data_IF_917307109050
#
_entry.id   IF_917307109050
#
_cell.length_a   1.000
_cell.length_b   1.000
_cell.length_c   1.000
_cell.angle_alpha   90.00
_cell.angle_beta   90.00
_cell.angle_gamma   90.00
#
_symmetry.space_group_name_H-M   'P 1'
#
loop_
_entity.id
_entity.type
_entity.pdbx_description
1 polymer ?
#
# COMPACT_ATOMS: atom_id res chain seq x y z
N UNK A 1 0.18 68.39 42.76
CA UNK A 1 -0.70 67.49 41.09
C UNK A 1 0.38 66.61 40.55
N UNK A 2 -0.24 65.33 41.02
CA UNK A 2 0.64 64.27 40.76
C UNK A 2 -0.19 63.60 40.04
N UNK A 3 0.06 63.52 38.71
CA UNK A 3 -0.12 62.47 37.27
C UNK A 3 -0.11 61.03 37.14
N UNK A 4 -0.86 60.37 37.45
CA UNK A 4 -0.65 58.80 37.61
C UNK A 4 -0.54 58.24 36.06
N UNK A 5 0.29 58.35 35.69
CA UNK A 5 0.10 57.25 34.40
C UNK A 5 0.17 55.50 34.21
N UNK A 6 -0.96 54.96 34.27
CA UNK A 6 -1.34 53.56 34.38
C UNK A 6 -0.88 53.27 32.70
N UNK A 7 0.15 52.07 32.80
CA UNK A 7 0.76 51.53 31.86
C UNK A 7 -0.03 50.22 31.25
N UNK A 8 -1.17 50.17 30.45
CA UNK A 8 -1.63 49.40 30.22
C UNK A 8 -0.80 48.25 29.70
N UNK A 9 -0.14 46.99 30.02
CA UNK A 9 0.14 45.74 29.50
C UNK A 9 -1.05 45.08 28.65
N UNK A 10 -1.07 45.30 27.29
CA UNK A 10 -1.71 44.04 26.48
C UNK A 10 -0.63 42.92 26.31
N UNK A 11 -1.11 41.77 26.60
CA UNK A 11 -1.12 40.10 26.69
C UNK A 11 -1.49 39.88 25.24
N UNK A 12 -0.49 40.54 24.12
CA UNK A 12 -0.91 39.66 22.63
C UNK A 12 -0.52 38.72 23.04
N UNK A 13 -1.74 37.60 23.39
CA UNK A 13 -1.64 35.36 22.93
C UNK A 13 -1.69 35.61 21.72
N UNK A 14 -0.34 35.30 20.88
CA UNK A 14 -0.19 34.91 19.90
C UNK A 14 -0.05 33.24 19.89
N UNK A 15 -1.57 32.84 19.28
CA UNK A 15 -1.92 31.35 19.02
C UNK A 15 -0.82 31.09 18.17
N UNK A 16 0.60 30.43 18.41
CA UNK A 16 1.45 29.79 17.28
C UNK A 16 0.26 28.62 16.51
N UNK A 17 -0.49 28.56 16.02
CA UNK A 17 -0.49 27.99 14.88
C UNK A 17 0.86 26.74 14.32
N UNK A 18 1.01 25.86 15.37
CA UNK A 18 1.96 25.10 15.10
C UNK A 18 1.49 24.43 13.02
N UNK A 19 2.38 25.25 12.45
CA UNK A 19 1.82 24.60 11.36
C UNK A 19 3.29 23.45 11.26
N UNK A 20 1.86 22.71 10.50
CA UNK A 20 2.78 21.08 9.70
C UNK A 20 3.14 21.05 9.06
N UNK A 21 4.82 21.14 9.43
CA UNK A 21 5.87 20.82 8.41
C UNK A 21 5.64 19.71 7.42
N UNK A 22 6.22 20.06 6.18
CA UNK A 22 5.65 18.86 5.24
C UNK A 22 6.38 17.62 5.58
N UNK A 23 7.34 17.78 6.34
CA UNK A 23 8.33 16.75 6.49
C UNK A 23 7.59 15.56 7.90
N UNK A 24 6.44 15.93 8.55
CA UNK A 24 5.46 15.27 9.41
C UNK A 24 4.21 14.43 9.04
N UNK A 25 4.44 14.78 7.57
CA UNK A 25 2.75 14.26 6.86
C UNK A 25 3.47 12.68 6.29
N UNK A 26 3.10 11.58 6.85
CA UNK A 26 2.89 10.40 5.94
C UNK A 26 3.24 10.03 4.80
N UNK A 27 3.80 9.69 3.99
CA UNK A 27 3.25 9.30 2.69
C UNK A 27 2.15 8.59 2.35
N UNK A 28 0.96 8.43 1.22
CA UNK A 28 0.21 7.55 1.07
C UNK A 28 0.90 6.95 -0.37
N UNK A 29 0.59 5.39 0.19
CA UNK A 29 0.84 4.16 -0.95
C UNK A 29 -0.51 3.55 -1.23
N UNK A 30 -0.99 3.83 -2.45
CA UNK A 30 -2.37 3.41 -3.03
C UNK A 30 -1.85 2.00 -3.95
N UNK A 31 -2.87 0.92 -3.40
CA UNK A 31 -3.04 -0.31 -4.09
C UNK A 31 -4.65 -0.51 -4.01
N UNK A 32 -4.47 -2.10 -5.33
CA UNK A 32 -5.30 -2.33 -6.18
C UNK A 32 -6.66 -3.00 -5.13
N UNK A 33 -6.00 -3.83 -4.33
CA UNK A 33 -7.01 -4.68 -3.79
C UNK A 33 -6.26 -4.55 -1.92
N UNK A 34 -7.62 -5.27 -1.43
CA UNK A 34 -6.85 -5.66 -0.12
C UNK A 34 -5.92 -6.58 0.64
N UNK A 35 -5.58 -7.14 -0.29
CA UNK A 35 -4.48 -8.31 -0.09
C UNK A 35 -3.24 -8.08 -0.31
N UNK A 36 -3.40 -6.72 -0.92
CA UNK A 36 -1.84 -6.08 -0.77
C UNK A 36 -1.77 -5.00 0.24
N UNK A 37 -2.74 -4.56 0.81
CA UNK A 37 -3.05 -3.85 1.83
C UNK A 37 -2.54 -4.01 2.95
N UNK A 38 -2.41 -5.27 3.14
CA UNK A 38 -2.56 -6.50 4.28
C UNK A 38 -0.63 -6.90 4.22
N UNK A 39 -0.15 -6.87 3.00
CA UNK A 39 1.25 -6.65 3.17
C UNK A 39 2.19 -5.66 3.42
N UNK A 40 1.75 -4.61 2.96
CA UNK A 40 2.04 -3.22 3.17
C UNK A 40 1.93 -2.99 4.93
N UNK A 41 1.07 -3.06 5.07
CA UNK A 41 0.80 -2.63 6.65
C UNK A 41 1.84 -3.83 7.21
N UNK A 42 2.19 -4.96 6.68
CA UNK A 42 2.84 -6.12 7.91
C UNK A 42 4.43 -5.12 7.73
N UNK A 43 4.75 -4.34 6.52
CA UNK A 43 6.43 -4.23 6.24
C UNK A 43 5.96 -2.47 6.82
N UNK A 44 5.24 -1.76 6.89
CA UNK A 44 5.60 -0.37 6.74
C UNK A 44 4.78 0.09 8.16
N UNK A 45 4.14 -0.50 8.72
CA UNK A 45 3.01 -0.34 9.80
C UNK A 45 2.79 1.14 9.88
N UNK A 46 3.08 2.32 10.83
CA UNK A 46 2.64 3.34 10.81
C UNK A 46 3.51 4.64 10.18
N UNK A 47 4.50 3.97 9.65
CA UNK A 47 5.01 4.80 8.56
C UNK A 47 4.45 5.29 7.07
N UNK A 48 3.43 4.85 6.33
CA UNK A 48 2.74 5.16 5.53
C UNK A 48 1.24 5.01 5.43
N UNK A 49 0.43 5.46 4.98
CA UNK A 49 -0.69 5.50 4.71
C UNK A 49 -1.23 5.03 3.61
N UNK A 50 -2.37 4.04 3.72
CA UNK A 50 -2.61 3.18 2.82
C UNK A 50 -4.17 3.02 2.20
N UNK A 51 -3.89 3.74 0.56
CA UNK A 51 -5.53 3.71 0.15
C UNK A 51 -5.60 2.51 -0.29
N UNK A 52 -6.61 1.95 -1.04
CA UNK A 52 -6.88 0.87 -1.60
C UNK A 52 -8.30 1.40 -2.31
N UNK A 53 -8.29 1.09 -3.98
CA UNK A 53 -8.96 1.75 -4.56
C UNK A 53 -9.93 0.53 -4.96
N UNK A 54 -9.97 -0.73 -5.35
CA UNK A 54 -11.18 -1.54 -5.38
C UNK A 54 -11.41 -2.46 -3.63
N UNK A 55 -12.24 -1.45 -3.11
CA UNK A 55 -12.83 -2.04 -1.94
C UNK A 55 -13.37 -3.45 -1.97
N UNK A 56 -13.48 -4.31 -0.37
CA UNK A 56 -13.62 -5.19 -0.27
C UNK A 56 -15.23 -5.19 -0.75
N UNK A 57 -16.04 -6.60 -1.22
CA UNK A 57 -17.27 -6.99 -1.97
C UNK A 57 -17.06 -6.53 -3.20
N UNK A 58 -16.41 -5.94 -3.83
CA UNK A 58 -16.55 -5.26 -5.17
C UNK A 58 -15.34 -6.36 -6.50
N UNK A 59 -15.82 -6.25 -7.77
CA UNK A 59 -14.98 -7.29 -8.38
C UNK A 59 -13.84 -6.12 -9.25
N UNK A 60 -12.86 -6.45 -8.73
CA UNK A 60 -11.29 -5.79 -9.27
C UNK A 60 -12.23 -6.20 -10.75
N UNK A 61 -12.30 -6.62 -11.65
CA UNK A 61 -12.29 -7.07 -13.32
C UNK A 61 -13.18 -5.73 -13.69
N UNK A 62 -14.32 -5.59 -13.10
CA UNK A 62 -15.31 -4.55 -13.57
C UNK A 62 -15.49 -3.17 -12.92
N UNK A 63 -14.93 -3.10 -11.69
CA UNK A 63 -14.78 -1.96 -10.80
C UNK A 63 -14.38 -0.49 -11.91
N UNK A 64 -15.01 0.79 -11.43
CA UNK A 64 -14.83 1.43 -11.59
C UNK A 64 -14.71 2.62 -10.75
N UNK A 65 -13.86 3.19 -10.27
CA UNK A 65 -13.27 4.40 -9.29
C UNK A 65 -14.46 5.68 -9.49
N UNK A 66 -15.01 6.11 -8.05
CA UNK A 66 -15.92 7.29 -8.20
C UNK A 66 -14.76 8.20 -8.09
N UNK A 67 -14.88 9.33 -8.05
CA UNK A 67 -14.49 11.29 -7.80
C UNK A 67 -13.80 10.94 -6.85
N UNK A 68 -14.16 10.69 -5.60
CA UNK A 68 -13.93 10.86 -4.01
C UNK A 68 -12.36 9.80 -4.42
N UNK A 69 -12.46 9.08 -4.60
CA UNK A 69 -11.46 7.57 -4.86
C UNK A 69 -10.28 8.29 -5.60
N UNK A 70 -10.76 9.14 -6.70
CA UNK A 70 -9.89 9.64 -7.74
C UNK A 70 -9.27 10.78 -6.63
N UNK A 71 -9.58 11.99 -5.82
CA UNK A 71 -8.97 12.94 -5.23
C UNK A 71 -8.28 12.41 -4.04
N UNK A 72 -8.21 10.77 -3.49
CA UNK A 72 -7.86 10.56 -2.50
C UNK A 72 -6.44 10.10 -3.37
N UNK A 73 -6.57 9.73 -4.62
CA UNK A 73 -5.23 8.74 -5.38
C UNK A 73 -4.47 10.14 -5.55
N UNK A 74 -4.85 10.88 -6.10
CA UNK A 74 -3.99 12.24 -6.59
C UNK A 74 -3.11 13.00 -5.08
N UNK A 75 -3.29 12.34 -3.87
CA UNK A 75 -2.19 12.39 -2.82
C UNK A 75 -1.23 11.64 -2.84
N UNK A 76 -1.31 9.98 -3.70
CA UNK A 76 -0.67 9.02 -3.25
C UNK A 76 0.93 9.58 -4.48
N UNK A 77 1.73 9.32 -2.81
CA UNK A 77 3.10 9.03 -3.50
C UNK A 77 3.73 7.66 -4.14
N UNK A 78 3.14 6.42 -4.18
CA UNK A 78 2.98 5.05 -4.53
C UNK A 78 2.07 4.68 -5.09
N UNK A 79 1.99 4.13 -6.02
CA UNK A 79 1.00 2.85 -6.43
C UNK A 79 1.35 1.64 -6.76
N UNK A 80 1.16 0.95 -5.89
CA UNK A 80 1.66 -0.51 -5.72
C UNK A 80 0.77 -2.04 -7.03
N UNK A 81 0.50 -1.78 -7.77
CA UNK A 81 -0.58 -2.41 -8.97
C UNK A 81 0.13 -4.25 -8.66
N UNK A 82 -0.89 -5.23 -8.72
CA UNK A 82 -1.53 -6.24 -8.78
C UNK A 82 -0.60 -7.11 -10.05
N UNK A 83 -0.86 -6.63 -11.56
CA UNK A 83 -0.36 -6.72 -12.40
C UNK A 83 -1.23 -7.41 -13.58
N UNK A 84 -1.92 -8.37 -13.61
CA UNK A 84 -2.75 -8.19 -14.52
C UNK A 84 -3.88 -8.44 -14.36
N UNK A 85 -5.05 -7.63 -13.01
CA UNK A 85 -6.36 -7.47 -13.15
C UNK A 85 -6.56 -6.66 -13.63
N UNK A 86 -8.35 -6.91 -14.50
CA UNK A 86 -9.13 -6.01 -15.52
C UNK A 86 -8.75 -4.14 -15.11
N UNK A 87 -8.94 -4.15 -13.45
CA UNK A 87 -9.15 -3.10 -12.89
C UNK A 87 -7.89 -2.12 -13.74
N UNK A 88 -6.76 -2.41 -12.88
CA UNK A 88 -5.23 -2.11 -13.82
C UNK A 88 -5.06 -1.87 -15.73
N UNK A 89 -5.84 -2.83 -15.88
CA UNK A 89 -5.78 -3.13 -17.52
C UNK A 89 -6.45 -1.64 -18.34
N UNK A 90 -7.82 -1.51 -17.62
CA UNK A 90 -8.70 -0.28 -17.39
C UNK A 90 -8.05 0.86 -17.47
N UNK A 91 -7.63 1.22 -16.46
CA UNK A 91 -7.68 2.30 -15.49
C UNK A 91 -6.36 3.06 -14.95
N UNK A 92 -5.31 2.19 -15.31
CA UNK A 92 -4.41 2.84 -15.04
C UNK A 92 -3.80 3.96 -15.83
N UNK A 93 -3.84 4.02 -16.82
CA UNK A 93 -3.48 5.23 -17.67
C UNK A 93 -4.18 6.56 -16.94
N UNK A 94 -5.63 6.32 -16.91
CA UNK A 94 -6.29 7.17 -15.83
C UNK A 94 -5.42 7.99 -14.73
N UNK A 95 -5.20 6.54 -14.12
CA UNK A 95 -5.22 6.84 -12.67
C UNK A 95 -3.29 7.96 -12.35
N UNK A 96 -2.81 7.70 -13.27
CA UNK A 96 -1.31 8.37 -13.51
C UNK A 96 -1.70 9.26 -14.46
N UNK A 97 -2.74 9.65 -15.15
CA UNK A 97 -3.06 10.94 -15.52
C UNK A 97 -3.56 11.95 -14.59
N UNK A 98 -4.01 11.59 -13.13
CA UNK A 98 -4.77 12.12 -12.44
C UNK A 98 -3.78 12.60 -11.35
N UNK A 99 -2.59 11.58 -11.15
CA UNK A 99 -1.53 11.83 -10.47
C UNK A 99 -0.34 11.72 -11.33
N UNK A 100 0.16 12.42 -11.16
CA UNK A 100 1.04 12.48 -12.49
C UNK A 100 2.48 12.44 -12.05
N UNK A 101 2.64 12.74 -10.24
CA UNK A 101 4.17 12.58 -9.41
C UNK A 101 3.99 11.53 -8.78
N UNK A 102 3.03 10.55 -9.56
CA UNK A 102 2.58 9.22 -8.50
C UNK A 102 3.72 8.28 -9.14
N UNK A 103 4.25 7.24 -8.45
CA UNK A 103 5.10 6.22 -8.87
C UNK A 103 4.53 4.98 -8.94
N UNK A 104 4.36 4.37 -9.91
CA UNK A 104 3.67 3.06 -9.82
C UNK A 104 4.78 2.00 -10.29
N UNK A 105 4.65 0.68 -9.58
CA UNK A 105 5.20 -0.50 -9.35
C UNK A 105 4.53 -1.63 -9.49
N UNK A 106 5.30 -2.10 -10.31
CA UNK A 106 4.60 -3.87 -10.50
C UNK A 106 5.13 -4.66 -9.75
N UNK A 107 4.17 -5.20 -8.70
CA UNK A 107 4.66 -6.02 -7.76
C UNK A 107 4.24 -7.53 -8.19
N UNK A 108 4.32 -7.89 -9.43
CA UNK A 108 4.02 -8.98 -9.57
C UNK A 108 5.52 -9.35 -10.15
N UNK A 109 6.48 -8.62 -10.65
CA UNK A 109 7.93 -8.66 -11.45
C UNK A 109 8.19 -10.42 -10.49
N UNK A 110 8.75 -10.96 -11.50
CA UNK A 110 9.39 -12.08 -11.88
C UNK A 110 8.48 -13.01 -10.67
N UNK A 111 7.21 -13.16 -11.16
CA UNK A 111 6.49 -14.17 -10.71
C UNK A 111 6.07 -14.63 -12.51
N UNK A 112 6.21 -16.01 -12.39
CA UNK A 112 4.97 -16.90 -13.78
C UNK A 112 3.61 -16.84 -13.98
N UNK A 113 2.74 -16.39 -14.07
CA UNK A 113 1.38 -16.12 -13.74
C UNK A 113 1.02 -17.41 -14.56
N UNK A 114 0.18 -18.06 -13.70
CA UNK A 114 -0.35 -19.42 -14.03
C UNK A 114 -1.53 -19.08 -15.29
N UNK A 115 -1.96 -19.68 -16.46
CA UNK A 115 -2.59 -20.09 -16.82
C UNK A 115 -4.01 -20.45 -16.73
N UNK A 116 -5.63 -20.12 -16.95
CA UNK A 116 -6.59 -20.61 -16.82
C UNK A 116 -6.56 -22.07 -17.96
N UNK A 117 -7.71 -22.86 -17.76
CA UNK A 117 -7.88 -24.03 -19.08
C UNK A 117 -8.06 -23.89 -20.41
N UNK A 118 -8.28 -22.02 -20.54
CA UNK A 118 -8.93 -21.05 -21.69
C UNK A 118 -8.12 -20.64 -22.48
N UNK A 119 -6.35 -21.31 -21.82
CA UNK A 119 -5.08 -20.09 -22.04
C UNK A 119 -4.75 -18.48 -21.44
N UNK A 120 -6.07 -18.20 -20.87
CA UNK A 120 -5.79 -16.89 -20.48
C UNK A 120 -5.07 -16.85 -19.37
N UNK A 121 -4.13 -15.93 -19.13
CA UNK A 121 -3.59 -15.85 -17.72
C UNK A 121 -4.43 -15.42 -16.85
N UNK A 122 -4.09 -16.32 -15.35
CA UNK A 122 -4.73 -16.36 -14.21
C UNK A 122 -4.23 -15.14 -13.61
N UNK A 123 -5.03 -14.47 -13.26
CA UNK A 123 -4.74 -13.08 -12.31
C UNK A 123 -4.26 -12.80 -10.87
N UNK A 124 -4.70 -14.01 -9.99
CA UNK A 124 -4.98 -14.32 -8.67
C UNK A 124 -3.57 -14.51 -8.16
N UNK A 125 -2.68 -13.53 -8.60
CA UNK A 125 -1.35 -14.14 -8.38
C UNK A 125 -0.96 -14.51 -6.38
N UNK A 126 -1.34 -13.86 -5.94
CA UNK A 126 -1.56 -13.26 -4.16
C UNK A 126 -2.12 -14.73 -3.82
N UNK A 127 -2.35 -15.51 -4.23
CA UNK A 127 -3.08 -16.83 -3.64
C UNK A 127 -2.03 -18.29 -3.36
N UNK A 128 -0.68 -17.56 -3.65
CA UNK A 128 0.27 -18.71 -3.52
C UNK A 128 1.10 -17.97 -2.61
N UNK A 129 1.67 -18.72 -1.44
CA UNK A 129 2.53 -18.68 -0.50
C UNK A 129 4.17 -18.08 -1.31
N UNK A 130 4.18 -18.98 -2.68
CA UNK A 130 5.66 -18.52 -3.07
C UNK A 130 5.26 -17.22 -3.85
N UNK A 131 4.10 -17.04 -4.13
CA UNK A 131 4.13 -15.21 -5.13
C UNK A 131 4.45 -14.57 -3.91
N UNK A 132 3.47 -14.71 -2.91
CA UNK A 132 3.42 -13.68 -1.96
C UNK A 132 4.43 -13.31 -1.27
N UNK A 133 6.03 -14.17 -1.32
CA UNK A 133 7.29 -14.08 -1.24
C UNK A 133 7.66 -12.65 -2.07
N UNK A 134 7.65 -13.14 -3.26
CA UNK A 134 8.00 -12.10 -4.21
C UNK A 134 7.45 -10.92 -4.38
N UNK A 135 6.09 -10.96 -4.07
CA UNK A 135 5.58 -9.81 -4.06
C UNK A 135 5.35 -8.96 -2.55
N UNK A 136 6.32 -9.50 -1.59
CA UNK A 136 6.11 -9.06 -0.36
C UNK A 136 7.94 -8.02 -0.43
N UNK A 137 8.61 -8.63 -1.14
CA UNK A 137 9.98 -8.48 -1.72
C UNK A 137 9.99 -7.10 -2.36
N UNK A 138 8.87 -7.10 -3.76
CA UNK A 138 9.12 -6.25 -4.23
C UNK A 138 7.97 -4.88 -3.72
N UNK A 139 7.43 -5.27 -3.05
CA UNK A 139 6.64 -4.16 -2.10
C UNK A 139 7.94 -3.38 -1.07
N UNK A 140 8.58 -4.45 -0.45
CA UNK A 140 9.43 -3.82 0.25
C UNK A 140 11.09 -2.93 -0.27
N UNK A 141 11.33 -3.15 -1.64
CA UNK A 141 12.20 -2.46 -2.30
C UNK A 141 11.14 -0.96 -2.80
N UNK A 142 10.12 -0.99 -3.09
CA UNK A 142 9.48 0.15 -3.31
C UNK A 142 9.65 1.14 -2.12
N UNK A 143 8.95 0.90 -1.00
CA UNK A 143 8.92 0.94 0.42
C UNK A 143 10.30 1.90 1.02
N UNK A 144 11.36 1.16 0.80
CA UNK A 144 12.34 1.30 0.72
C UNK A 144 12.97 2.74 -0.03
N UNK A 145 12.39 2.73 -0.98
CA UNK A 145 12.95 3.96 -2.53
C UNK A 145 12.38 4.68 -1.84
N UNK A 146 10.80 4.74 -1.41
CA UNK A 146 9.80 5.98 -0.58
C UNK A 146 10.60 6.27 0.25
N UNK A 147 10.68 5.60 1.46
CA UNK A 147 11.34 5.98 2.57
C UNK A 147 12.76 5.46 3.44
N UNK A 148 13.67 5.88 2.78
CA UNK A 148 15.16 5.63 3.00
C UNK A 148 14.96 5.63 4.43
N UNK A 149 14.72 6.68 4.95
CA UNK A 149 15.39 6.51 5.96
C UNK A 149 15.09 5.57 7.34
N UNK A 150 13.59 4.79 6.58
CA UNK A 150 13.01 3.63 7.41
C UNK A 150 12.97 2.28 6.99
N UNK A 151 14.61 2.23 5.97
CA UNK A 151 14.98 0.95 5.83
C UNK A 151 15.31 -0.26 6.16
N UNK A 152 15.64 0.26 7.66
CA UNK A 152 16.25 -0.63 8.44
C UNK A 152 14.79 -1.63 9.39
N UNK A 153 13.81 -0.67 9.25
CA UNK A 153 12.78 -1.18 9.71
C UNK A 153 11.74 -1.65 9.32
N UNK A 154 11.98 -1.21 7.67
CA UNK A 154 10.62 -2.27 6.90
C UNK A 154 11.50 -3.55 6.03
N UNK A 155 13.29 -3.56 6.48
CA UNK A 155 13.17 -5.25 6.75
C UNK A 155 13.34 -6.10 7.44
N UNK A 156 12.99 -5.50 8.88
CA UNK A 156 13.09 -6.36 10.09
C UNK A 156 11.65 -6.92 10.18
N UNK A 157 10.50 -5.73 9.35
CA UNK A 157 9.18 -6.33 9.63
C UNK A 157 9.11 -7.32 8.80
N UNK A 158 9.77 -7.10 7.12
CA UNK A 158 9.56 -7.99 6.18
C UNK A 158 9.77 -9.64 6.99
N UNK A 159 10.97 -9.60 7.51
CA UNK A 159 11.72 -10.92 7.93
C UNK A 159 10.61 -11.40 8.77
N UNK A 160 10.26 -10.58 9.73
CA UNK A 160 8.92 -10.90 10.20
C UNK A 160 7.36 -12.01 9.38
N UNK A 161 6.85 -11.16 8.36
CA UNK A 161 6.17 -11.24 7.30
C UNK A 161 6.43 -12.40 7.04
N UNK A 162 7.40 -12.51 6.25
CA UNK A 162 8.33 -14.32 5.55
C UNK A 162 8.25 -14.99 6.50
N UNK A 163 8.24 -15.23 7.71
CA UNK A 163 8.27 -16.53 8.92
C UNK A 163 6.87 -16.89 9.10
N UNK A 164 5.84 -15.82 8.58
CA UNK A 164 4.33 -15.70 8.72
C UNK A 164 3.77 -16.38 7.32
N UNK A 165 4.36 -16.31 6.14
CA UNK A 165 4.30 -16.55 4.95
C UNK A 165 4.64 -18.67 5.34
N UNK A 166 6.28 -18.45 5.42
CA UNK A 166 6.95 -19.95 5.19
C UNK A 166 6.07 -21.07 6.55
N UNK A 167 5.18 -20.35 7.73
CA UNK A 167 4.39 -21.31 8.53
C UNK A 167 3.26 -21.57 7.62
N UNK A 168 2.64 -20.54 7.10
CA UNK A 168 1.62 -21.12 6.49
C UNK A 168 1.46 -21.74 5.46
N UNK A 169 2.63 -21.50 4.29
CA UNK A 169 2.47 -23.02 3.34
C UNK A 169 3.08 -24.15 4.05
N UNK A 170 4.15 -24.27 5.17
CA UNK A 170 4.64 -25.35 5.85
C UNK A 170 2.44 -26.00 6.00
N UNK A 171 1.90 -25.50 6.84
CA UNK A 171 0.66 -26.04 7.32
C UNK A 171 -0.37 -26.32 5.93
N UNK A 172 -0.25 -25.41 4.67
CA UNK A 172 -1.02 -25.86 3.72
C UNK A 172 -0.24 -27.40 3.24
N UNK A 173 0.84 -27.36 3.17
CA UNK A 173 1.77 -28.88 2.61
C UNK A 173 1.65 -30.02 3.35
N UNK A 174 1.06 -29.83 4.26
CA UNK A 174 1.39 -30.70 5.58
C UNK A 174 -0.33 -31.42 5.47
N UNK A 175 -1.51 -30.11 5.15
CA UNK A 175 -2.69 -30.43 5.13
C UNK A 175 -3.18 -31.19 4.15
N UNK A 176 -2.62 -30.68 3.02
CA UNK A 176 -2.84 -31.79 1.55
C UNK A 176 -1.77 -33.11 1.79
N UNK A 177 -0.43 -33.43 2.29
CA UNK A 177 -0.12 -34.76 2.43
C UNK A 177 -0.86 -35.79 3.50
N UNK A 178 -1.69 -35.48 4.41
CA UNK A 178 -2.69 -35.89 5.13
C UNK A 178 -3.85 -36.24 4.83
N UNK A 179 -4.59 -35.41 3.73
CA UNK A 179 -6.21 -35.79 2.84
C UNK A 179 -5.49 -35.23 1.08
N UNK A 180 -5.04 -36.41 0.69
CA UNK A 180 -4.77 -36.40 -0.57
C UNK A 180 -5.59 -36.33 -1.42
N UNK A 181 -7.06 -36.65 -0.59
CA UNK A 181 -8.34 -36.82 -1.64
C UNK A 181 -8.73 -35.10 -1.83
N UNK A 182 -7.90 -34.05 -1.01
CA UNK A 182 -7.67 -32.58 -1.70
C UNK A 182 -6.88 -31.84 -3.00
N UNK A 183 -6.75 -33.05 -3.23
CA UNK A 183 -5.79 -33.10 -4.51
C UNK A 183 -6.48 -33.32 -5.82
#
# INVERSE_FOLDING_TARGET
LIILCTLCVGCKNAQQKAGMTKDNMKPTVTVTIPPYQYFVNEIAQDKVDVNVMVANGNNPETYEPNAQQMVELSKSALYLKVGNIGFEQTWMQKLQDNAPDMKVIDTSKGITPAKTPGGNIDPHVWMSCQNARIISANILQALCRLEPQHKAFFENNYQALIRIIDKRDSTISESFKNNPELM
#
